data_IF_197435980428
#
_entry.id   IF_197435980428
#
_cell.length_a   1.000
_cell.length_b   1.000
_cell.length_c   1.000
_cell.angle_alpha   90.00
_cell.angle_beta   90.00
_cell.angle_gamma   90.00
#
_symmetry.space_group_name_H-M   'P 1'
#
loop_
_entity.id
_entity.type
_entity.pdbx_description
1 polymer ?
#
# COMPACT_ATOMS: atom_id res chain seq x y z
N UNK A 1 19.51 1.90 -3.23
CA UNK A 1 18.61 2.17 -2.31
C UNK A 1 18.77 2.40 -0.79
N UNK A 2 18.04 3.97 -0.35
CA UNK A 2 18.23 4.41 1.04
C UNK A 2 17.52 4.27 1.66
N UNK A 3 18.03 4.30 3.02
CA UNK A 3 17.53 4.34 4.09
C UNK A 3 17.09 4.81 4.98
N UNK A 4 15.93 5.43 5.45
CA UNK A 4 15.56 6.30 6.21
C UNK A 4 16.01 5.95 7.73
N UNK A 5 16.50 7.18 8.66
CA UNK A 5 16.81 7.59 9.96
C UNK A 5 16.44 6.39 10.64
N UNK A 6 15.03 6.24 10.80
CA UNK A 6 14.23 4.94 11.22
C UNK A 6 13.86 3.63 10.65
N UNK A 7 14.67 3.07 9.97
CA UNK A 7 14.04 1.82 9.11
C UNK A 7 14.58 0.92 10.17
N UNK A 8 15.60 0.91 10.88
CA UNK A 8 15.70 -0.22 11.86
C UNK A 8 14.67 0.06 13.52
N UNK A 9 14.26 0.99 13.70
CA UNK A 9 12.94 1.51 14.57
C UNK A 9 12.12 0.28 14.22
N UNK A 10 11.42 1.13 12.69
CA UNK A 10 10.37 0.71 12.05
C UNK A 10 10.13 -1.30 12.03
N UNK A 11 11.89 -1.57 11.72
CA UNK A 11 11.66 -3.74 11.68
C UNK A 11 11.39 -3.57 13.12
N UNK A 12 12.73 -3.33 14.09
CA UNK A 12 12.65 -4.05 15.44
C UNK A 12 10.84 -3.85 16.33
N UNK A 13 10.34 -2.79 15.82
CA UNK A 13 8.76 -2.53 16.70
C UNK A 13 7.87 -3.94 15.81
N UNK A 14 8.18 -3.84 14.52
CA UNK A 14 6.94 -4.22 13.93
C UNK A 14 7.57 -5.76 13.65
N UNK A 15 8.59 -6.57 13.85
CA UNK A 15 8.69 -7.79 14.43
C UNK A 15 7.83 -8.78 14.81
N UNK A 16 7.25 -8.53 15.77
CA UNK A 16 6.31 -8.68 16.64
C UNK A 16 4.99 -9.00 16.34
N UNK A 17 5.27 -8.05 15.64
CA UNK A 17 3.86 -8.51 14.59
C UNK A 17 3.65 -10.02 13.89
N UNK A 18 4.52 -9.84 13.33
CA UNK A 18 4.85 -11.16 12.43
C UNK A 18 4.82 -12.74 13.35
N UNK A 19 5.33 -12.37 14.64
CA UNK A 19 5.58 -13.61 15.00
C UNK A 19 4.38 -13.59 15.58
N UNK A 20 2.87 -13.06 16.18
CA UNK A 20 2.06 -12.80 16.45
C UNK A 20 0.69 -13.21 16.00
N UNK A 21 0.88 -12.36 14.69
CA UNK A 21 -0.30 -12.50 13.12
C UNK A 21 -0.16 -13.04 12.37
N UNK A 22 -0.18 -14.47 12.10
CA UNK A 22 -0.17 -15.41 11.08
C UNK A 22 -0.95 -14.48 9.95
N UNK A 23 -1.68 -13.94 9.79
CA UNK A 23 -2.21 -13.33 8.55
C UNK A 23 -1.72 -12.17 7.94
N UNK A 24 -0.66 -11.89 8.76
CA UNK A 24 0.59 -10.98 8.01
C UNK A 24 1.99 -12.32 7.31
N UNK A 25 2.04 -11.53 6.10
CA UNK A 25 3.19 -12.09 5.31
C UNK A 25 4.48 -11.70 5.20
N UNK A 26 4.51 -9.93 5.46
CA UNK A 26 5.50 -9.29 5.34
C UNK A 26 5.34 -8.03 6.19
N UNK A 27 6.61 -7.23 6.49
CA UNK A 27 6.39 -6.00 6.90
C UNK A 27 7.16 -5.18 5.59
N UNK A 28 7.17 -4.44 4.97
CA UNK A 28 7.34 -3.28 4.11
C UNK A 28 7.97 -1.89 4.20
N UNK A 29 9.12 -1.68 3.96
CA UNK A 29 9.17 -0.49 4.51
C UNK A 29 8.66 0.32 2.84
N UNK A 30 8.20 0.41 2.11
CA UNK A 30 7.65 1.00 0.90
C UNK A 30 6.33 1.20 0.75
N UNK A 31 5.50 2.31 0.27
CA UNK A 31 4.26 2.75 0.21
C UNK A 31 4.57 2.89 -1.62
N UNK A 32 3.94 2.43 -2.46
CA UNK A 32 3.82 2.70 -3.58
C UNK A 32 3.48 3.70 -4.10
N UNK A 33 2.05 4.00 -3.39
CA UNK A 33 1.91 5.68 -3.48
C UNK A 33 2.68 6.59 -2.79
N UNK A 34 3.37 6.25 -2.28
CA UNK A 34 3.76 7.37 -1.33
C UNK A 34 4.65 9.07 -2.04
N UNK A 35 3.92 9.15 -2.98
CA UNK A 35 4.71 10.62 -3.83
C UNK A 35 4.43 11.49 -2.50
N UNK A 36 5.29 12.70 -2.44
CA UNK A 36 4.67 14.17 -1.95
C UNK A 36 3.68 14.31 -1.66
N UNK A 37 2.81 14.52 -2.40
CA UNK A 37 1.59 15.12 -2.55
C UNK A 37 0.22 14.40 -2.89
N UNK A 38 0.42 12.58 -2.44
CA UNK A 38 0.01 11.29 -1.69
C UNK A 38 -0.44 10.85 -0.47
N UNK A 39 0.56 11.57 0.52
CA UNK A 39 0.80 11.22 1.79
C UNK A 39 0.90 12.19 3.06
N UNK A 40 0.33 12.17 4.11
CA UNK A 40 0.20 12.66 5.24
C UNK A 40 2.12 12.98 5.71
N UNK A 41 2.41 13.94 5.64
CA UNK A 41 3.93 14.01 5.85
C UNK A 41 3.57 14.31 7.28
N UNK A 42 2.57 15.11 8.34
CA UNK A 42 2.40 15.04 9.60
C UNK A 42 2.29 13.84 10.75
N UNK A 43 2.28 12.51 9.75
CA UNK A 43 1.80 11.49 10.24
C UNK A 43 3.03 9.99 9.83
N UNK A 44 4.40 10.48 9.97
CA UNK A 44 5.18 9.86 9.99
C UNK A 44 4.78 8.84 10.70
N UNK A 45 4.34 8.11 11.82
CA UNK A 45 4.69 6.80 12.67
C UNK A 45 3.15 6.13 11.70
N UNK A 46 2.48 6.53 10.92
CA UNK A 46 0.76 6.24 10.65
C UNK A 46 1.56 4.78 9.86
N UNK A 47 0.89 3.35 10.17
CA UNK A 47 1.30 2.40 9.39
C UNK A 47 -0.49 1.78 9.01
N UNK A 48 -0.15 1.09 7.68
CA UNK A 48 -1.14 0.52 7.46
C UNK A 48 -0.62 -1.23 6.96
N UNK A 49 -2.17 -2.12 7.06
CA UNK A 49 -1.97 -3.73 6.50
C UNK A 49 -2.14 -3.21 5.06
N UNK A 50 -1.59 -4.15 3.95
CA UNK A 50 -1.87 -4.33 2.76
C UNK A 50 -2.03 -5.45 2.05
N UNK A 51 -2.73 -5.55 1.21
CA UNK A 51 -2.86 -7.13 0.33
C UNK A 51 -1.98 -7.29 -0.72
N UNK A 52 -1.22 -6.11 -1.32
CA UNK A 52 -0.31 -5.80 -2.60
C UNK A 52 1.01 -5.64 -1.78
N UNK A 53 1.92 -7.08 -2.37
CA UNK A 53 3.51 -7.46 -1.87
C UNK A 53 4.47 -6.12 -2.49
N UNK A 54 4.59 -5.37 -1.70
CA UNK A 54 5.49 -4.32 -2.14
C UNK A 54 6.97 -3.94 -2.30
N UNK A 55 7.55 -5.16 -1.55
CA UNK A 55 9.11 -5.61 -0.99
C UNK A 55 9.89 -4.48 -0.78
N UNK A 56 11.07 -3.87 -1.97
CA UNK A 56 11.63 -2.79 -1.60
C UNK A 56 11.87 -2.31 -0.45
N UNK A 57 12.72 -3.46 0.66
CA UNK A 57 12.75 -3.59 2.44
C UNK A 57 12.09 -3.89 2.73
N UNK A 58 11.90 -5.51 3.18
CA UNK A 58 10.95 -5.98 3.58
C UNK A 58 11.56 -7.22 4.52
N UNK A 59 10.94 -7.46 5.60
CA UNK A 59 10.98 -8.09 6.05
C UNK A 59 9.76 -9.60 6.34
N UNK A 60 10.58 -10.96 6.54
CA UNK A 60 9.73 -11.92 6.30
C UNK A 60 10.28 -12.99 7.96
N UNK A 61 9.15 -13.61 7.83
CA UNK A 61 9.89 -15.02 9.22
C UNK A 61 10.35 -15.98 8.44
N UNK A 62 11.48 -17.04 9.04
CA UNK A 62 11.98 -17.93 9.01
C UNK A 62 11.05 -19.29 8.46
N UNK A 63 9.70 -19.09 9.09
CA UNK A 63 8.80 -19.92 8.98
C UNK A 63 8.45 -19.72 7.25
N UNK A 64 8.28 -18.72 6.39
CA UNK A 64 7.61 -17.96 5.68
C UNK A 64 8.31 -18.73 5.07
N UNK A 65 10.05 -18.23 4.81
CA UNK A 65 11.04 -18.92 3.61
C UNK A 65 10.91 -20.75 3.59
N UNK A 66 10.68 -21.41 4.68
CA UNK A 66 10.56 -22.48 5.09
C UNK A 66 9.20 -22.85 3.89
N UNK A 67 8.06 -22.52 3.41
CA UNK A 67 7.15 -22.40 2.91
C UNK A 67 7.48 -22.23 1.34
N UNK A 68 8.13 -21.17 1.37
CA UNK A 68 8.10 -19.99 0.01
C UNK A 68 9.44 -21.16 -0.97
N UNK A 69 10.71 -21.25 -0.07
CA UNK A 69 12.04 -21.95 -0.25
C UNK A 69 11.89 -23.10 -1.28
N UNK A 70 10.80 -24.24 -1.00
CA UNK A 70 11.10 -25.75 -1.96
C UNK A 70 9.88 -25.07 -3.27
N UNK A 71 9.49 -24.05 -3.78
CA UNK A 71 8.89 -24.08 -4.54
C UNK A 71 9.12 -22.59 -5.03
N UNK A 72 10.17 -22.25 -5.03
CA UNK A 72 10.62 -20.61 -5.71
C UNK A 72 11.12 -20.62 -6.88
N UNK A 73 10.67 -19.91 -7.40
CA UNK A 73 10.26 -19.84 -9.10
C UNK A 73 11.71 -19.57 -9.93
N UNK A 74 11.52 -20.18 -10.90
CA UNK A 74 13.14 -19.95 -12.22
C UNK A 74 13.36 -17.89 -12.14
N UNK A 75 12.12 -17.44 -11.85
CA UNK A 75 12.72 -15.70 -12.28
C UNK A 75 11.21 -15.11 -12.38
N UNK A 76 10.93 -13.77 -12.32
CA UNK A 76 9.63 -13.17 -11.94
C UNK A 76 9.30 -13.13 -10.08
N UNK A 77 10.57 -13.34 -9.30
CA UNK A 77 10.13 -13.81 -8.24
C UNK A 77 8.92 -12.87 -6.85
N UNK A 78 9.15 -11.52 -7.26
CA UNK A 78 8.46 -10.72 -6.82
C UNK A 78 6.89 -10.38 -7.54
N UNK A 79 6.63 -10.75 -8.76
CA UNK A 79 4.82 -10.96 -9.53
C UNK A 79 4.73 -12.51 -8.83
N UNK A 80 5.45 -13.29 -8.59
CA UNK A 80 5.26 -14.50 -8.24
C UNK A 80 4.61 -14.52 -6.71
N UNK A 81 5.22 -13.81 -6.30
CA UNK A 81 4.84 -14.19 -4.55
C UNK A 81 3.53 -13.74 -4.46
N UNK A 82 3.77 -12.02 -4.86
CA UNK A 82 1.91 -11.57 -4.93
C UNK A 82 0.93 -12.40 -5.66
N UNK A 83 0.89 -13.43 -6.18
CA UNK A 83 0.12 -14.44 -6.65
C UNK A 83 -0.78 -14.95 -5.39
N UNK A 84 -1.88 -14.59 -4.96
CA UNK A 84 -3.02 -15.12 -4.24
C UNK A 84 -2.75 -16.16 -3.77
N UNK A 85 -2.81 -17.59 -4.75
CA UNK A 85 -2.38 -19.01 -4.31
C UNK A 85 -1.01 -18.92 -3.42
N UNK A 86 0.36 -18.68 -3.71
CA UNK A 86 1.28 -17.81 -2.48
C UNK A 86 1.15 -17.23 -1.58
N UNK A 87 0.76 -16.10 -2.27
CA UNK A 87 0.41 -15.38 -0.69
C UNK A 87 -0.71 -15.83 0.05
N UNK A 88 -2.00 -16.18 0.12
CA UNK A 88 -2.90 -17.41 0.52
C UNK A 88 -3.71 -16.43 1.64
N UNK A 89 -4.35 -15.08 1.13
CA UNK A 89 -4.30 -13.81 1.59
C UNK A 89 -4.21 -13.21 2.87
N UNK A 90 -2.62 -13.66 2.57
CA UNK A 90 -1.78 -12.72 3.79
C UNK A 90 -1.64 -11.46 3.49
N UNK A 91 -1.24 -10.41 4.11
CA UNK A 91 -0.82 -8.75 4.15
C UNK A 91 0.26 -8.35 4.52
N UNK A 92 0.91 -7.38 4.00
CA UNK A 92 1.90 -7.05 4.52
C UNK A 92 1.75 -5.65 5.48
N UNK A 93 2.43 -5.34 7.00
CA UNK A 93 2.49 -4.08 6.82
C UNK A 93 3.38 -2.81 6.18
N UNK A 94 2.19 -1.70 5.73
CA UNK A 94 3.32 -0.75 5.13
C UNK A 94 3.04 0.54 5.91
N UNK A 95 3.95 1.67 5.62
CA UNK A 95 4.22 3.13 6.07
C UNK A 95 3.09 3.94 5.21
N UNK A 96 2.74 5.04 6.09
CA UNK A 96 2.63 6.31 5.34
C UNK A 96 3.73 7.20 4.31
N UNK A 97 4.78 7.14 5.04
CA UNK A 97 5.75 7.53 4.52
C UNK A 97 7.03 6.63 4.17
N UNK A 98 7.51 6.03 3.16
CA UNK A 98 8.41 5.05 2.80
C UNK A 98 9.81 5.28 3.29
N UNK A 99 9.97 4.36 4.57
CA UNK A 99 11.41 4.13 5.07
C UNK A 99 12.71 3.41 4.13
N UNK A 100 12.21 2.88 2.76
CA UNK A 100 13.00 3.21 2.20
C UNK A 100 13.19 4.17 0.64
N UNK A 101 14.19 4.34 -0.33
CA UNK A 101 14.07 5.00 -1.08
C UNK A 101 14.84 4.87 -2.02
N UNK A 102 14.04 4.78 -3.83
CA UNK A 102 14.97 4.73 -4.85
C UNK A 102 16.33 5.41 -5.01
N UNK A 103 17.60 5.51 -4.91
CA UNK A 103 18.46 5.94 -5.44
C UNK A 103 18.76 6.00 -6.99
N UNK A 104 19.98 6.96 -7.45
CA UNK A 104 20.14 7.83 -8.69
C UNK A 104 20.56 6.09 -9.59
N UNK A 105 21.11 5.55 -8.70
CA UNK A 105 21.50 4.38 -9.66
C UNK A 105 20.78 3.06 -9.47
N UNK A 106 19.36 3.34 -9.00
CA UNK A 106 18.35 2.32 -9.26
C UNK A 106 17.55 2.96 -10.66
N UNK A 107 18.23 3.53 -11.79
CA UNK A 107 17.42 3.86 -12.73
C UNK A 107 18.45 3.05 -13.96
N UNK A 108 19.46 2.38 -13.30
CA UNK A 108 20.20 1.63 -14.48
C UNK A 108 19.79 -0.07 -13.82
N UNK A 109 19.03 -0.50 -14.14
CA UNK A 109 18.78 -2.21 -13.44
C UNK A 109 18.18 -2.80 -14.29
N UNK A 110 17.63 -3.93 -13.80
CA UNK A 110 17.43 -5.09 -14.53
C UNK A 110 16.03 -4.86 -15.87
N UNK A 111 15.05 -3.92 -15.37
CA UNK A 111 14.00 -3.05 -16.32
C UNK A 111 13.91 -1.98 -16.87
N UNK A 112 15.80 -1.84 -16.87
CA UNK A 112 16.11 -0.60 -17.69
C UNK A 112 16.05 0.48 -17.45
N UNK A 113 15.27 0.90 -16.02
CA UNK A 113 14.45 2.11 -15.81
C UNK A 113 13.09 2.21 -15.91
N UNK A 114 12.95 1.39 -16.45
CA UNK A 114 11.03 1.39 -16.60
C UNK A 114 10.36 1.97 -15.15
N UNK A 115 9.56 2.59 -15.11
CA UNK A 115 9.01 2.76 -14.38
C UNK A 115 9.96 4.06 -13.17
N UNK A 116 10.64 4.25 -13.08
CA UNK A 116 11.99 4.61 -12.64
C UNK A 116 11.78 6.71 -11.95
N UNK A 117 11.28 6.92 -13.48
CA UNK A 117 11.33 8.42 -13.26
C UNK A 117 9.76 8.39 -13.13
N UNK A 118 8.70 8.08 -13.38
CA UNK A 118 7.68 8.19 -13.30
C UNK A 118 7.04 8.06 -12.06
N UNK A 119 7.37 7.09 -11.41
CA UNK A 119 6.86 6.61 -9.79
C UNK A 119 8.06 6.41 -8.98
N UNK A 120 8.76 5.46 -9.13
CA UNK A 120 9.96 5.15 -8.23
C UNK A 120 11.04 6.22 -7.25
N UNK A 121 11.28 6.83 -8.62
CA UNK A 121 11.97 8.17 -7.55
C UNK A 121 11.34 9.26 -7.11
N UNK A 122 9.87 9.44 -7.82
CA UNK A 122 9.36 9.80 -6.59
C UNK A 122 8.32 9.68 -5.42
N UNK A 123 8.82 8.52 -5.04
CA UNK A 123 8.97 8.15 -3.31
C UNK A 123 9.31 8.88 -2.86
N UNK A 124 8.76 9.48 -1.81
CA UNK A 124 9.39 10.41 -0.76
C UNK A 124 10.29 9.26 0.66
N UNK A 125 11.29 9.33 0.99
CA UNK A 125 11.96 8.95 1.76
C UNK A 125 11.64 9.53 3.08
N UNK A 126 11.21 8.78 4.06
CA UNK A 126 11.05 9.81 5.57
C UNK A 126 12.68 10.34 6.27
N UNK A 127 12.52 11.52 6.68
CA UNK A 127 13.21 11.98 6.97
C UNK A 127 13.06 12.12 9.05
N UNK A 128 11.93 11.95 9.13
CA UNK A 128 11.32 12.50 10.79
C UNK A 128 11.52 10.91 11.72
N UNK A 129 12.21 11.42 12.37
CA UNK A 129 12.33 9.41 13.67
C UNK A 129 11.36 9.21 14.05
N UNK A 130 11.10 7.99 13.59
CA UNK A 130 10.01 8.02 14.92
C UNK A 130 10.26 6.48 15.29
N UNK A 131 9.93 6.56 17.32
CA UNK A 131 10.09 5.84 18.22
C UNK A 131 9.44 4.61 18.15
N UNK A 132 8.86 3.98 17.18
CA UNK A 132 8.18 2.68 16.71
C UNK A 132 8.14 1.86 18.04
N UNK A 133 9.25 1.77 18.49
CA UNK A 133 9.40 0.72 20.21
C UNK A 133 8.44 1.29 20.81
N UNK A 134 8.28 2.36 21.21
CA UNK A 134 7.28 3.03 22.29
C UNK A 134 5.77 2.93 21.65
N UNK A 135 5.38 2.83 20.68
CA UNK A 135 4.21 2.74 20.09
C UNK A 135 3.62 1.25 20.45
N UNK A 136 2.21 1.65 20.42
CA UNK A 136 1.00 0.25 20.65
C UNK A 136 0.86 -0.03 19.33
N UNK A 137 1.77 -0.76 18.56
CA UNK A 137 1.31 -1.02 17.04
C UNK A 137 0.55 -2.24 16.97
N UNK A 138 -0.83 -2.78 18.14
CA UNK A 138 -1.42 -3.82 17.80
C UNK A 138 -2.58 -3.29 17.50
N UNK A 139 -3.20 -2.13 16.71
CA UNK A 139 -3.87 -1.99 16.21
C UNK A 139 -3.84 -2.52 14.54
N UNK A 140 -2.69 -2.89 14.38
CA UNK A 140 -2.23 -3.08 13.25
C UNK A 140 -2.91 -4.65 12.66
N UNK A 141 -2.83 -5.77 14.32
CA UNK A 141 -3.40 -6.88 14.13
C UNK A 141 -4.94 -7.18 13.46
N UNK A 142 -4.86 -8.05 12.77
CA UNK A 142 -6.28 -8.32 12.08
C UNK A 142 -7.63 -8.20 12.36
N UNK A 143 -7.59 -8.93 13.81
CA UNK A 143 -9.04 -8.85 14.65
C UNK A 143 -9.24 -7.42 15.19
N UNK A 144 -8.07 -6.16 15.36
CA UNK A 144 -7.95 -4.95 15.47
C UNK A 144 -8.15 -4.10 14.30
N UNK A 145 -7.49 -4.62 13.18
CA UNK A 145 -7.57 -3.34 12.09
C UNK A 145 -8.72 -3.58 11.67
N UNK A 146 -9.49 -4.81 11.24
CA UNK A 146 -10.43 -5.24 9.89
C UNK A 146 -11.88 -4.26 9.97
N UNK A 147 -12.01 -4.22 11.31
CA UNK A 147 -13.29 -3.66 12.12
C UNK A 147 -12.90 -2.04 11.92
N UNK A 148 -12.02 -1.73 12.24
CA UNK A 148 -12.12 -0.09 12.65
C UNK A 148 -11.70 0.36 11.27
N UNK A 149 -10.77 -0.18 10.31
CA UNK A 149 -10.49 0.07 9.39
C UNK A 149 -11.96 0.53 7.88
N UNK A 150 -12.28 -0.95 7.99
CA UNK A 150 -13.80 -0.74 7.25
C UNK A 150 -14.95 -0.14 8.39
N UNK A 151 -15.08 0.37 9.27
CA UNK A 151 -15.45 1.39 9.65
C UNK A 151 -15.43 2.46 9.08
N UNK A 152 -13.97 3.01 9.16
CA UNK A 152 -13.37 4.17 8.88
C UNK A 152 -13.56 4.29 7.25
N UNK A 153 -13.33 3.96 6.54
CA UNK A 153 -13.88 3.65 5.15
C UNK A 153 -15.46 4.17 4.97
N UNK A 154 -15.93 3.25 5.34
CA UNK A 154 -17.43 3.23 4.47
C UNK A 154 -18.28 4.28 5.40
N UNK A 155 -18.14 4.99 6.44
CA UNK A 155 -18.60 5.52 7.30
C UNK A 155 -18.30 7.17 6.59
N UNK A 156 -17.08 6.73 5.85
CA UNK A 156 -16.59 8.40 4.96
C UNK A 156 -17.77 8.78 4.11
N UNK A 157 -17.57 10.07 3.76
CA UNK A 157 -18.78 10.68 2.94
C UNK A 157 -18.22 10.24 1.19
N UNK A 158 -19.24 9.80 0.93
CA UNK A 158 -19.18 9.69 -0.59
C UNK A 158 -18.99 10.16 -1.49
N UNK A 159 -18.18 10.46 -2.26
CA UNK A 159 -18.01 11.32 -3.28
C UNK A 159 -18.79 10.46 -5.02
N UNK A 160 -19.34 11.39 -5.17
CA UNK A 160 -20.41 10.60 -5.98
C UNK A 160 -20.31 10.23 -7.64
N UNK A 161 -19.11 11.21 -7.78
CA UNK A 161 -18.42 10.93 -9.31
C UNK A 161 -17.24 11.32 -9.16
N UNK A 162 -16.54 10.54 -10.23
CA UNK A 162 -14.35 10.89 -10.19
C UNK A 162 -14.40 12.46 -10.77
N UNK A 163 -15.13 13.06 -11.34
CA UNK A 163 -15.14 14.48 -11.74
C UNK A 163 -15.16 15.84 -10.65
N UNK A 164 -16.16 15.12 -9.59
CA UNK A 164 -15.81 15.71 -8.47
C UNK A 164 -14.97 16.10 -7.77
N UNK A 165 -14.13 14.70 -7.42
CA UNK A 165 -12.41 14.93 -6.62
C UNK A 165 -11.74 15.84 -6.69
N UNK A 166 -11.62 16.62 -7.86
CA UNK A 166 -10.71 17.74 -7.99
C UNK A 166 -11.07 18.84 -6.78
N UNK A 167 -12.69 19.26 -7.06
CA UNK A 167 -13.35 19.95 -6.58
C UNK A 167 -13.14 19.68 -4.44
N UNK A 168 -13.42 18.47 -4.24
CA UNK A 168 -13.72 18.27 -3.15
C UNK A 168 -12.27 17.95 -2.43
N UNK A 169 -11.09 17.99 -3.14
CA UNK A 169 -9.63 18.20 -3.06
C UNK A 169 -8.84 19.73 -2.75
N UNK A 170 -9.82 20.44 -3.41
CA UNK A 170 -9.08 21.93 -3.07
C UNK A 170 -10.18 22.53 -2.52
N UNK A 171 -11.38 22.06 -2.14
CA UNK A 171 -12.41 22.85 -1.50
C UNK A 171 -13.12 21.67 -0.19
N UNK A 172 -12.11 21.18 0.48
CA UNK A 172 -13.13 19.96 1.40
C UNK A 172 -14.09 20.34 2.16
N UNK A 173 -15.39 19.85 1.91
CA UNK A 173 -16.14 19.55 3.14
C UNK A 173 -15.73 19.13 4.24
N UNK A 174 -14.89 18.30 4.37
CA UNK A 174 -14.71 16.88 5.11
C UNK A 174 -13.16 16.95 5.18
N UNK A 175 -12.20 16.53 6.16
CA UNK A 175 -11.04 15.77 5.96
C UNK A 175 -10.61 14.82 5.79
N UNK A 176 -11.55 13.66 5.68
CA UNK A 176 -12.03 12.31 5.07
C UNK A 176 -13.17 11.89 3.95
N UNK A 177 -13.02 11.38 2.69
CA UNK A 177 -13.69 11.33 1.84
C UNK A 177 -13.64 9.47 1.42
N UNK A 178 -14.36 9.55 0.94
CA UNK A 178 -14.44 8.05 -0.18
C UNK A 178 -15.21 8.02 -1.27
N UNK A 179 -14.18 7.45 -2.66
CA UNK A 179 -14.80 7.18 -3.83
C UNK A 179 -14.79 5.81 -3.80
N UNK A 180 -16.35 5.67 -4.83
CA UNK A 180 -16.58 4.06 -4.63
C UNK A 180 -16.15 3.37 -5.97
N UNK A 181 -15.44 2.45 -6.40
CA UNK A 181 -15.37 1.57 -7.96
C UNK A 181 -16.00 0.79 -7.84
N UNK A 182 -16.74 0.01 -9.03
CA UNK A 182 -17.57 -1.01 -9.19
C UNK A 182 -16.67 -1.81 -10.50
N UNK A 183 -15.85 -1.08 -11.06
CA UNK A 183 -15.49 -1.98 -12.36
C UNK A 183 -13.78 -1.45 -12.76
N UNK A 184 -13.43 -2.09 -13.32
CA UNK A 184 -11.71 -1.73 -13.81
C UNK A 184 -11.71 -0.89 -14.31
N UNK A 185 -12.64 -0.04 -15.30
CA UNK A 185 -12.12 1.36 -16.24
C UNK A 185 -13.05 1.85 -15.01
N UNK A 186 -13.74 2.23 -14.47
CA UNK A 186 -13.93 2.56 -13.40
C UNK A 186 -12.69 3.25 -12.19
N UNK A 187 -12.37 2.53 -11.39
CA UNK A 187 -10.80 2.13 -11.11
C UNK A 187 -9.94 2.81 -11.23
N UNK A 188 -9.51 2.54 -13.15
CA UNK A 188 -8.41 3.23 -13.60
C UNK A 188 -8.79 4.46 -14.17
N UNK A 189 -9.94 5.37 -14.30
CA UNK A 189 -10.10 6.60 -14.48
C UNK A 189 -9.73 7.38 -13.02
N UNK A 190 -10.53 7.00 -11.52
CA UNK A 190 -9.80 7.13 -10.62
C UNK A 190 -8.76 7.20 -10.49
N UNK A 191 -7.67 6.87 -10.98
CA UNK A 191 -6.20 6.06 -10.38
C UNK A 191 -5.54 7.68 -11.02
N UNK A 192 -5.90 7.54 -12.60
CA UNK A 192 -5.66 8.94 -13.45
C UNK A 192 -6.25 10.13 -12.80
N UNK A 193 -7.34 10.13 -12.49
CA UNK A 193 -7.31 11.66 -11.74
C UNK A 193 -7.20 12.40 -10.77
N UNK A 194 -6.29 10.78 -9.97
CA UNK A 194 -5.75 11.06 -8.63
C UNK A 194 -4.31 10.80 -8.94
N UNK A 195 -3.59 10.40 -10.41
CA UNK A 195 -2.53 10.08 -10.42
C UNK A 195 -1.62 9.14 -9.75
N UNK A 196 -2.53 8.26 -8.97
CA UNK A 196 -2.03 6.97 -8.16
C UNK A 196 -1.19 6.07 -8.90
N UNK A 197 -1.09 4.90 -8.49
CA UNK A 197 -0.45 3.85 -9.54
C UNK A 197 -1.45 3.07 -9.95
N UNK A 198 -1.83 2.80 -11.48
CA UNK A 198 -2.74 2.03 -11.74
C UNK A 198 -3.03 0.62 -11.90
N UNK A 199 -1.87 -0.22 -12.12
CA UNK A 199 -1.57 -1.65 -12.35
C UNK A 199 -1.67 -2.19 -10.94
N UNK A 200 -2.38 -3.61 -11.47
CA UNK A 200 -2.66 -4.48 -10.44
C UNK A 200 -1.83 -6.09 -10.51
N UNK A 201 -1.59 -6.36 -9.63
CA UNK A 201 -0.70 -7.87 -9.81
C UNK A 201 -1.88 -8.88 -9.29
N UNK A 202 -2.11 -9.88 -10.03
CA UNK A 202 -3.31 -10.98 -9.67
C UNK A 202 -4.56 -10.46 -8.84
N UNK A 203 -5.12 -9.22 -9.73
CA UNK A 203 -5.84 -8.48 -8.99
C UNK A 203 -6.12 -7.42 -7.84
N UNK A 204 -4.97 -7.09 -7.37
CA UNK A 204 -4.66 -6.25 -6.68
C UNK A 204 -4.02 -5.17 -7.02
N UNK A 205 -4.29 -3.94 -6.42
CA UNK A 205 -4.29 -2.44 -6.61
C UNK A 205 -2.98 -2.42 -5.51
N UNK A 206 -1.95 -1.05 -6.16
CA UNK A 206 -0.78 -0.94 -5.46
C UNK A 206 -1.41 -0.75 -3.86
N UNK A 207 -0.77 -0.47 -2.98
CA UNK A 207 -1.04 -0.24 -1.64
C UNK A 207 -2.28 -0.71 -1.17
N UNK A 208 -3.21 -1.63 -1.98
CA UNK A 208 -4.80 -2.03 -1.25
C UNK A 208 -4.59 -2.32 0.15
N UNK A 209 -6.03 -2.37 0.56
CA UNK A 209 -5.81 -3.34 1.66
C UNK A 209 -7.74 -3.64 1.47
N UNK A 210 -7.80 -5.46 1.37
CA UNK A 210 -9.28 -5.09 1.06
C UNK A 210 -9.99 -4.72 0.06
N UNK A 211 -9.16 -4.47 -1.06
CA UNK A 211 -9.68 -3.43 -2.37
C UNK A 211 -9.68 -2.11 -1.91
N UNK A 212 -9.28 -1.74 -0.80
CA UNK A 212 -8.95 -0.39 -0.30
C UNK A 212 -7.79 0.51 -0.79
N UNK A 213 -7.48 1.61 -1.59
CA UNK A 213 -6.40 2.10 -1.50
C UNK A 213 -7.01 3.73 -0.56
N UNK A 214 -5.61 3.85 -0.11
CA UNK A 214 -5.50 4.71 0.73
C UNK A 214 -4.47 6.04 0.40
N UNK A 215 -4.73 7.75 0.39
CA UNK A 215 -4.46 8.62 -0.43
C UNK A 215 -4.59 9.13 0.67
N UNK A 216 -4.07 10.55 0.65
CA UNK A 216 -3.97 12.43 1.53
C UNK A 216 -3.47 13.26 0.42
N UNK A 217 -3.95 13.89 0.13
CA UNK A 217 -3.90 15.03 -0.93
C UNK A 217 -4.68 16.33 -0.29
N UNK A 218 -4.29 17.79 -0.46
CA UNK A 218 -4.07 18.63 0.72
C UNK A 218 -5.04 18.87 2.01
N UNK A 219 -4.41 17.68 2.59
CA UNK A 219 -5.38 17.30 4.04
C UNK A 219 -6.78 16.84 3.76
N UNK A 220 -6.95 16.47 2.92
CA UNK A 220 -7.82 15.01 2.46
C UNK A 220 -7.40 13.87 2.79
N UNK A 221 -7.94 13.04 3.84
CA UNK A 221 -7.87 11.76 3.59
C UNK A 221 -9.03 11.00 2.19
N UNK A 222 -8.54 10.17 1.49
CA UNK A 222 -8.63 9.77 0.46
C UNK A 222 -9.12 8.20 0.40
N UNK A 223 -10.60 7.46 0.72
CA UNK A 223 -10.60 5.85 0.37
C UNK A 223 -11.03 5.92 -0.92
N UNK A 224 -10.20 5.11 -1.71
CA UNK A 224 -10.66 4.50 -3.37
C UNK A 224 -10.97 2.87 -3.20
N UNK A 225 -12.52 2.98 -2.50
CA UNK A 225 -12.83 1.77 -1.91
C UNK A 225 -14.05 0.79 -3.55
N UNK A 226 -13.73 -0.40 -3.13
CA UNK A 226 -14.81 -1.26 -3.97
C UNK A 226 -16.11 -0.93 -3.54
N UNK A 227 -17.30 -1.01 -3.87
CA UNK A 227 -18.59 -1.22 -3.41
C UNK A 227 -18.40 -2.58 -2.26
N UNK A 228 -19.19 -2.46 -1.49
CA UNK A 228 -18.97 -3.70 -0.25
C UNK A 228 -19.90 -3.93 -0.58
N UNK A 229 -21.31 -3.84 -1.15
CA UNK A 229 -22.48 -4.74 -1.36
C UNK A 229 -22.54 -5.58 -2.23
N UNK A 230 -21.42 -5.66 -3.61
CA UNK A 230 -21.18 -6.23 -4.35
C UNK A 230 -19.43 -7.00 -4.63
N UNK A 231 -18.78 -6.83 -3.20
CA UNK A 231 -17.61 -7.09 -3.64
C UNK A 231 -17.30 -8.78 -2.67
N UNK A 232 -16.69 -9.06 -3.42
CA UNK A 232 -16.70 -10.63 -3.84
C UNK A 232 -14.95 -11.20 -3.79
N UNK A 233 -14.01 -10.28 -3.28
CA UNK A 233 -12.86 -10.52 -3.60
C UNK A 233 -12.13 -9.85 -4.45
N UNK A 234 -10.71 -10.10 -4.63
CA UNK A 234 -10.16 -9.43 -5.48
C UNK A 234 -10.10 -10.48 -7.01
N UNK A 235 -10.49 -9.79 -8.20
CA UNK A 235 -10.82 -10.61 -9.51
C UNK A 235 -9.39 -10.67 -10.01
N UNK A 236 -8.63 -11.85 -10.37
CA UNK A 236 -7.48 -11.86 -10.63
C UNK A 236 -7.28 -11.55 -12.12
N UNK A 237 -8.43 -11.43 -12.81
CA UNK A 237 -8.55 -11.10 -15.06
C UNK A 237 -8.59 -9.60 -14.40
N UNK A 238 -8.44 -8.84 -13.16
CA UNK A 238 -8.00 -7.35 -12.93
C UNK A 238 -6.37 -7.67 -13.61
N UNK A 239 -6.19 -6.89 -14.86
CA UNK A 239 -4.72 -6.54 -14.84
C UNK A 239 -5.16 -4.74 -15.71
N UNK A 240 -3.94 -3.90 -15.73
CA UNK A 240 -3.79 -2.51 -16.75
C UNK A 240 -2.39 -2.50 -16.20
N UNK A 241 -1.86 -2.05 -17.22
CA UNK A 241 -0.48 -1.41 -17.69
C UNK A 241 -0.40 -0.38 -16.46
N UNK A 242 0.82 0.21 -16.10
CA UNK A 242 1.01 0.95 -15.13
C UNK A 242 1.45 2.09 -15.95
N UNK A 243 1.34 1.99 -17.54
CA UNK A 243 1.24 3.13 -18.31
C UNK A 243 -0.49 3.78 -18.38
#
# INVERSE_FOLDING_TARGET
>A
MDIASDFFEYFSATRSLLDTDKTLYCISAWNDNGKDYLIDKKQPELLYRSDFFSGLGWMMTRELWNELGPIWPNGFWDDWIRNNTIRKNRACIRPEISRTGMTIEGKKGASRGLFFTQHLAKILLNEIFVNFTKLNLRYLLKENYDHTFLQRVYSAPLISSVEMLPKEVITPASNVVRIQYTTLENYLRIADQLKIMRDFKDGVPRTAYLGVITCFINGVRIYIAPDWNIWSGYNSNWEASSE
#
